data_IF_222370583085
#
_entry.id   IF_222370583085
#
_cell.length_a   1.000
_cell.length_b   1.000
_cell.length_c   1.000
_cell.angle_alpha   90.00
_cell.angle_beta   90.00
_cell.angle_gamma   90.00
#
_symmetry.space_group_name_H-M   'P 1'
#
loop_
_entity.id
_entity.type
_entity.pdbx_description
1 polymer ?
#
# COMPACT_ATOMS: atom_id res chain seq x y z
N UNK A 1 6.84 2.06 -23.61
CA UNK A 1 5.56 1.48 -23.85
C UNK A 1 5.24 2.11 -22.40
N UNK A 2 5.14 3.46 -21.86
CA UNK A 2 5.01 3.61 -20.70
C UNK A 2 4.29 4.93 -20.13
N UNK A 3 2.47 4.85 -20.08
CA UNK A 3 1.91 6.13 -19.41
C UNK A 3 0.35 4.79 -18.96
N UNK A 4 0.15 4.62 -17.90
CA UNK A 4 -1.30 4.57 -17.44
C UNK A 4 -1.34 4.76 -15.77
N UNK A 5 -0.19 4.34 -14.95
CA UNK A 5 -0.53 3.94 -13.54
C UNK A 5 -0.91 4.91 -12.86
N UNK A 6 -1.11 6.34 -12.56
CA UNK A 6 -1.40 7.21 -11.64
C UNK A 6 -2.08 8.37 -12.12
N UNK A 7 -3.59 8.47 -12.27
CA UNK A 7 -4.02 9.58 -13.07
C UNK A 7 -5.28 10.27 -12.20
N UNK A 8 -5.81 9.82 -11.09
CA UNK A 8 -6.86 10.44 -10.24
C UNK A 8 -7.14 10.34 -9.23
N UNK A 9 -6.90 11.48 -8.23
CA UNK A 9 -7.13 11.71 -7.23
C UNK A 9 -8.69 11.84 -6.76
N UNK A 10 -9.00 11.03 -5.78
CA UNK A 10 -10.84 10.80 -5.08
C UNK A 10 -10.26 11.18 -3.50
N UNK A 11 -11.16 12.71 -3.51
CA UNK A 11 -10.92 13.09 -2.02
C UNK A 11 -11.71 12.50 -1.38
N UNK A 12 -11.71 11.79 -0.14
CA UNK A 12 -13.42 11.58 0.27
C UNK A 12 -13.74 12.28 2.03
N UNK A 13 -14.76 12.67 1.90
CA UNK A 13 -15.22 13.74 3.08
C UNK A 13 -16.09 12.70 3.98
N UNK A 14 -16.61 12.77 5.01
CA UNK A 14 -17.22 12.13 6.25
C UNK A 14 -17.98 11.97 5.88
N UNK A 15 -19.17 12.54 4.95
CA UNK A 15 -20.69 12.46 4.41
C UNK A 15 -20.20 10.84 3.78
N UNK A 16 -19.15 10.39 3.31
CA UNK A 16 -19.42 9.41 2.54
C UNK A 16 -19.02 7.79 3.32
N UNK A 17 -18.40 7.98 4.63
CA UNK A 17 -17.64 7.09 5.62
C UNK A 17 -19.07 6.88 6.89
N UNK A 18 -20.17 7.52 7.09
CA UNK A 18 -20.27 8.17 8.41
C UNK A 18 -21.79 6.64 8.28
N UNK A 19 -22.53 5.90 7.37
CA UNK A 19 -23.11 5.37 7.84
C UNK A 19 -22.78 3.68 7.67
N UNK A 20 -23.22 3.03 8.86
CA UNK A 20 -22.71 1.97 8.62
C UNK A 20 -23.83 1.14 8.30
N UNK A 21 -23.64 0.38 7.28
CA UNK A 21 -24.55 -0.83 6.59
C UNK A 21 -25.52 -1.39 7.13
N UNK A 22 -26.84 -0.59 6.94
CA UNK A 22 -28.37 -0.90 6.94
C UNK A 22 -28.25 -1.65 5.69
N UNK A 23 -28.29 -3.04 5.90
CA UNK A 23 -29.16 -3.71 4.84
C UNK A 23 -30.40 -3.63 4.49
N UNK A 24 -30.18 -3.70 2.77
CA UNK A 24 -31.13 -3.63 1.81
C UNK A 24 -30.52 -4.43 1.37
N UNK A 25 -31.60 -5.05 0.43
CA UNK A 25 -31.05 -6.25 -0.95
C UNK A 25 -30.45 -5.44 -2.05
N UNK A 26 -29.31 -6.19 -2.44
CA UNK A 26 -29.62 -6.78 -4.03
C UNK A 26 -29.78 -5.23 -5.12
N UNK A 27 -28.75 -4.14 -5.12
CA UNK A 27 -27.76 -3.99 -6.52
C UNK A 27 -26.57 -2.83 -5.74
N UNK A 28 -25.61 -3.85 -6.19
CA UNK A 28 -24.14 -2.35 -6.10
C UNK A 28 -23.97 -2.39 -7.82
N UNK A 29 -24.68 -1.62 -8.53
CA UNK A 29 -24.11 -1.06 -9.84
C UNK A 29 -22.90 -0.19 -9.60
N UNK A 30 -22.30 -0.58 -10.88
CA UNK A 30 -20.77 -0.25 -10.41
C UNK A 30 -20.32 1.45 -11.18
N UNK A 31 -18.98 1.85 -10.62
CA UNK A 31 -18.05 2.67 -11.58
C UNK A 31 -16.71 2.77 -10.68
N UNK A 32 -15.38 2.68 -11.36
CA UNK A 32 -14.90 2.88 -12.42
C UNK A 32 -13.80 2.36 -12.67
N UNK A 33 -13.79 1.49 -13.94
CA UNK A 33 -12.40 0.74 -14.69
C UNK A 33 -11.45 1.44 -14.89
N UNK A 34 -10.17 1.72 -14.18
CA UNK A 34 -9.17 3.04 -14.98
C UNK A 34 -7.89 2.92 -14.01
N UNK A 35 -6.95 1.88 -14.55
CA UNK A 35 -5.63 1.64 -13.76
C UNK A 35 -5.25 2.52 -12.99
N UNK A 36 -5.30 2.43 -11.57
CA UNK A 36 -4.43 2.50 -10.31
C UNK A 36 -5.16 3.18 -9.30
N UNK A 37 -6.71 3.39 -9.25
CA UNK A 37 -7.47 3.86 -8.21
C UNK A 37 -8.08 3.47 -7.11
N UNK A 38 -8.33 3.39 -5.63
CA UNK A 38 -9.02 2.93 -5.22
C UNK A 38 -10.02 4.23 -4.39
N UNK A 39 -10.90 4.91 -4.99
CA UNK A 39 -11.78 5.44 -3.80
C UNK A 39 -12.75 4.97 -3.43
N UNK A 40 -12.37 4.77 -1.89
CA UNK A 40 -13.35 4.36 -0.44
C UNK A 40 -14.32 4.91 -0.61
N UNK A 41 -15.27 5.29 -1.78
CA UNK A 41 -17.19 6.35 -1.46
C UNK A 41 -17.65 4.97 -1.11
N UNK A 42 -18.07 4.62 0.13
CA UNK A 42 -19.29 3.94 0.00
C UNK A 42 -20.33 4.01 -0.54
N UNK A 43 -21.49 3.67 -0.91
CA UNK A 43 -22.95 3.82 -1.19
C UNK A 43 -23.69 5.02 -0.48
N UNK A 44 -23.82 6.21 -0.94
CA UNK A 44 -24.99 6.94 -0.55
C UNK A 44 -24.39 7.91 -1.99
N UNK A 45 -25.40 8.74 -1.74
CA UNK A 45 -25.73 10.07 -3.17
C UNK A 45 -25.13 11.08 -2.81
N UNK A 46 -23.39 10.74 -2.49
CA UNK A 46 -22.54 11.37 -2.25
C UNK A 46 -22.22 12.32 -3.39
N UNK A 47 -22.02 13.65 -3.22
CA UNK A 47 -21.38 14.77 -3.98
C UNK A 47 -20.20 14.32 -4.28
N UNK A 48 -19.68 14.08 -5.46
CA UNK A 48 -17.93 13.48 -5.65
C UNK A 48 -17.62 14.42 -6.52
N UNK A 49 -16.13 15.19 -6.29
CA UNK A 49 -14.71 16.03 -7.16
C UNK A 49 -14.13 15.11 -7.46
N UNK A 50 -13.92 14.81 -8.80
CA UNK A 50 -12.75 13.93 -9.54
C UNK A 50 -12.14 14.79 -9.85
N UNK A 51 -10.46 14.75 -9.53
CA UNK A 51 -9.63 15.19 -10.32
C UNK A 51 -8.17 14.38 -11.07
N UNK A 52 -8.03 15.36 -12.24
CA UNK A 52 -7.27 14.37 -12.61
C UNK A 52 -5.62 14.83 -12.18
N UNK A 53 -4.60 14.17 -11.64
CA UNK A 53 -3.33 14.56 -11.25
C UNK A 53 -2.25 13.69 -11.76
N UNK A 54 -1.14 13.50 -12.19
CA UNK A 54 -0.12 12.75 -11.64
C UNK A 54 0.80 13.06 -10.50
N UNK A 55 0.56 12.05 -9.92
CA UNK A 55 1.12 12.07 -8.14
C UNK A 55 2.93 12.08 -8.59
N UNK A 56 3.79 12.42 -9.30
CA UNK A 56 4.90 12.84 -9.81
C UNK A 56 4.93 14.59 -10.03
N UNK A 57 3.90 14.98 -10.40
CA UNK A 57 3.76 16.36 -10.78
C UNK A 57 3.42 16.96 -9.37
N UNK A 58 4.50 17.57 -8.32
CA UNK A 58 3.40 18.09 -7.25
C UNK A 58 3.01 19.15 -7.36
N UNK A 59 3.19 20.09 -8.03
CA UNK A 59 2.24 21.26 -8.39
C UNK A 59 0.75 21.17 -8.95
N UNK A 60 1.00 19.74 -9.75
CA UNK A 60 -0.53 19.01 -10.18
C UNK A 60 -1.07 18.78 -9.15
N UNK A 61 -0.60 17.84 -8.42
CA UNK A 61 -1.22 17.24 -7.03
C UNK A 61 -2.15 18.66 -6.02
N UNK A 62 -1.05 19.20 -6.26
CA UNK A 62 -1.26 20.43 -5.19
C UNK A 62 -2.52 21.31 -5.69
N UNK A 63 -2.39 21.33 -6.91
CA UNK A 63 -3.98 22.13 -7.97
C UNK A 63 -5.22 21.37 -7.66
N UNK A 64 -4.80 19.95 -8.24
CA UNK A 64 -6.43 19.29 -7.49
C UNK A 64 -6.77 19.08 -6.38
N UNK A 65 -5.67 18.96 -4.96
CA UNK A 65 -6.32 19.03 -3.74
C UNK A 65 -7.14 20.08 -3.38
N UNK A 66 -6.22 21.57 -4.34
CA UNK A 66 -6.85 22.80 -4.23
C UNK A 66 -8.22 22.91 -4.47
N UNK A 67 -8.64 22.33 -5.81
CA UNK A 67 -9.85 22.53 -6.24
C UNK A 67 -11.24 21.81 -5.90
N UNK A 68 -10.39 20.06 -5.43
CA UNK A 68 -11.32 19.24 -4.90
C UNK A 68 -11.48 20.07 -3.18
N UNK A 69 -10.68 20.66 -2.48
CA UNK A 69 -11.17 21.50 -1.19
C UNK A 69 -11.70 22.69 -1.40
N UNK A 70 -11.20 23.50 -2.34
CA UNK A 70 -12.98 24.18 -2.83
C UNK A 70 -14.10 24.10 -3.43
N UNK A 71 -14.30 23.31 -3.87
CA UNK A 71 -15.51 22.17 -4.42
C UNK A 71 -16.08 21.50 -3.10
N UNK A 72 -15.58 21.50 -2.04
CA UNK A 72 -16.55 20.62 -0.97
C UNK A 72 -16.40 22.20 0.06
N UNK A 73 -15.73 23.15 -0.06
CA UNK A 73 -15.74 24.28 0.85
C UNK A 73 -14.68 24.22 2.36
N UNK A 74 -14.27 22.92 2.19
CA UNK A 74 -13.34 22.18 3.35
C UNK A 74 -11.94 21.73 2.77
N UNK A 75 -11.19 21.29 4.18
CA UNK A 75 -10.00 20.17 3.88
C UNK A 75 -10.90 19.12 3.75
N UNK A 76 -9.70 17.66 3.30
CA UNK A 76 -10.16 16.76 3.20
C UNK A 76 -9.83 15.72 4.40
N UNK A 77 -10.58 15.65 5.37
CA UNK A 77 -11.09 14.81 6.16
C UNK A 77 -9.85 13.32 6.28
N UNK A 78 -9.85 12.84 4.86
CA UNK A 78 -9.04 11.56 4.72
C UNK A 78 -8.26 11.42 3.76
N UNK A 79 -7.38 11.41 3.70
CA UNK A 79 -6.49 10.93 2.45
C UNK A 79 -5.56 9.76 2.27
N UNK A 80 -6.25 9.45 1.23
CA UNK A 80 -5.41 8.23 0.96
C UNK A 80 -4.60 7.78 -0.15
N UNK A 81 -3.45 7.51 0.12
CA UNK A 81 -2.56 7.36 -0.74
C UNK A 81 -2.03 6.27 -1.73
N UNK A 82 -2.94 5.58 -2.74
CA UNK A 82 -2.96 4.63 -3.35
C UNK A 82 -2.39 4.07 -4.44
N UNK A 83 -1.88 5.36 -5.29
CA UNK A 83 -1.39 5.42 -6.51
C UNK A 83 -0.08 4.73 -6.14
N UNK A 84 0.83 3.55 -7.44
CA UNK A 84 1.81 2.95 -7.22
C UNK A 84 1.67 2.09 -8.59
N UNK A 85 2.96 1.36 -8.32
CA UNK A 85 3.21 0.71 -9.77
C UNK A 85 4.15 -0.28 -8.99
N UNK A 86 4.51 -1.97 -9.60
CA UNK A 86 5.00 -2.81 -9.68
C UNK A 86 5.64 -3.37 -11.05
N UNK A 87 6.74 -3.75 -10.52
CA UNK A 87 7.68 -4.57 -11.59
C UNK A 87 8.60 -5.30 -11.02
N UNK A 88 8.19 -6.48 -10.98
CA UNK A 88 9.28 -8.03 -10.38
C UNK A 88 10.37 -7.72 -11.48
N UNK A 89 11.22 -8.50 -11.10
CA UNK A 89 12.03 -8.49 -12.16
C UNK A 89 13.67 -9.47 -11.28
N UNK A 90 14.71 -9.83 -11.21
CA UNK A 90 16.27 -10.16 -11.34
C UNK A 90 17.05 -8.69 -11.57
N UNK A 91 17.39 -8.16 -10.16
CA UNK A 91 17.97 -6.98 -10.39
C UNK A 91 18.97 -6.32 -11.79
N UNK A 92 19.91 -7.94 -11.92
CA UNK A 92 20.57 -7.35 -13.46
C UNK A 92 19.99 -7.08 -14.25
N UNK A 93 18.68 -7.81 -14.26
CA UNK A 93 17.65 -7.37 -15.97
C UNK A 93 16.70 -5.95 -15.76
N UNK A 94 16.94 -4.91 -14.61
CA UNK A 94 16.05 -4.19 -14.30
C UNK A 94 17.10 -2.94 -14.70
N UNK A 95 16.74 -1.35 -15.17
CA UNK A 95 17.31 -0.92 -15.21
C UNK A 95 17.17 0.26 -13.97
N UNK A 96 18.21 1.23 -14.19
CA UNK A 96 18.49 2.10 -12.48
C UNK A 96 17.30 3.08 -12.89
N UNK A 97 16.76 3.21 -13.81
CA UNK A 97 15.94 4.64 -14.43
C UNK A 97 14.31 4.04 -13.67
N UNK A 98 14.22 2.35 -14.14
CA UNK A 98 13.12 1.45 -13.64
C UNK A 98 12.80 2.15 -11.98
N UNK A 99 14.15 1.90 -11.09
CA UNK A 99 13.92 1.82 -9.95
C UNK A 99 13.88 3.64 -9.08
N UNK A 100 14.39 4.56 -10.21
CA UNK A 100 13.86 6.18 -10.29
C UNK A 100 11.95 6.49 -10.14
N UNK A 101 11.86 5.41 -11.47
CA UNK A 101 10.40 5.78 -11.81
C UNK A 101 9.61 4.72 -10.61
N UNK A 102 10.00 3.72 -10.24
CA UNK A 102 9.14 3.31 -9.33
C UNK A 102 9.46 4.37 -7.77
N UNK A 103 10.11 4.87 -7.43
CA UNK A 103 10.65 5.63 -6.32
C UNK A 103 9.52 7.01 -6.52
N UNK A 104 9.53 7.46 -7.55
CA UNK A 104 8.83 8.57 -8.12
C UNK A 104 7.13 8.68 -7.75
N UNK A 105 6.91 7.13 -8.71
CA UNK A 105 5.90 6.40 -7.93
C UNK A 105 4.86 6.51 -6.91
N UNK A 106 6.07 4.95 -6.27
CA UNK A 106 5.16 4.95 -4.94
C UNK A 106 5.71 5.47 -3.37
N UNK A 107 6.49 6.32 -3.62
CA UNK A 107 7.01 7.34 -2.70
C UNK A 107 6.99 8.44 -2.48
N UNK A 108 7.46 9.17 -3.56
CA UNK A 108 7.77 10.53 -3.86
C UNK A 108 6.21 10.85 -4.12
N UNK A 109 5.36 10.36 -4.77
CA UNK A 109 4.05 10.43 -5.11
C UNK A 109 3.09 10.70 -3.85
N UNK A 110 3.29 9.46 -3.12
CA UNK A 110 2.50 9.66 -1.86
C UNK A 110 3.06 11.03 -1.07
N UNK A 111 4.70 11.36 -0.57
CA UNK A 111 5.05 12.18 -0.02
C UNK A 111 4.81 13.89 -0.48
N UNK A 112 4.41 14.00 -2.01
CA UNK A 112 3.90 14.86 -2.70
C UNK A 112 2.23 14.99 -2.49
N UNK A 113 1.50 13.88 -2.17
CA UNK A 113 -0.21 14.30 -1.89
C UNK A 113 0.05 14.66 -0.40
N UNK A 114 0.55 14.01 0.66
CA UNK A 114 0.72 14.35 2.07
C UNK A 114 1.14 15.77 2.12
N UNK A 115 2.03 16.06 1.52
CA UNK A 115 2.60 17.65 1.47
C UNK A 115 1.81 17.96 1.39
N UNK A 116 1.30 18.55 0.11
CA UNK A 116 -0.16 19.00 -0.69
C UNK A 116 -0.75 19.46 0.82
N UNK A 117 -1.50 18.40 1.33
CA UNK A 117 -2.63 18.22 1.98
C UNK A 117 -2.40 18.88 3.31
N UNK A 118 -1.59 18.23 4.01
CA UNK A 118 -1.61 18.64 5.21
C UNK A 118 -1.49 20.08 5.67
N UNK A 119 -0.72 21.11 4.96
CA UNK A 119 -1.48 22.83 5.59
C UNK A 119 -2.88 22.88 5.85
N UNK A 120 -3.43 22.79 4.36
CA UNK A 120 -5.40 22.50 4.94
C UNK A 120 -5.43 21.83 6.18
N UNK A 121 -5.23 20.60 6.32
CA UNK A 121 -5.95 19.83 7.13
C UNK A 121 -5.89 20.57 8.60
N UNK A 122 -4.35 20.74 9.11
CA UNK A 122 -3.56 21.21 10.37
C UNK A 122 -4.37 22.66 10.52
N UNK A 123 -5.10 23.82 9.78
CA UNK A 123 -5.51 25.33 9.61
C UNK A 123 -6.96 24.38 9.83
N UNK A 124 -7.22 23.36 9.62
CA UNK A 124 -9.06 22.82 9.56
C UNK A 124 -8.81 22.15 11.43
N UNK A 125 -8.21 21.63 11.56
CA UNK A 125 -7.88 21.10 12.40
C UNK A 125 -7.53 22.34 14.03
N UNK A 126 -6.90 23.66 13.75
CA UNK A 126 -6.90 24.37 14.56
C UNK A 126 -8.26 25.50 14.77
N UNK A 127 -9.06 25.04 14.07
CA UNK A 127 -10.20 26.00 14.19
C UNK A 127 -11.34 24.85 14.55
N UNK A 128 -11.66 23.76 14.35
CA UNK A 128 -12.58 22.59 14.60
C UNK A 128 -12.56 21.75 15.87
N UNK A 129 -11.48 22.09 17.04
CA UNK A 129 -10.97 21.18 17.80
C UNK A 129 -12.18 19.95 18.35
N UNK A 130 -12.18 18.39 18.09
CA UNK A 130 -13.23 17.72 18.97
C UNK A 130 -13.97 17.48 17.90
N UNK A 131 -14.32 18.09 17.06
CA UNK A 131 -15.19 17.37 15.39
C UNK A 131 -14.21 16.44 14.55
N UNK A 132 -14.52 15.71 14.57
CA UNK A 132 -13.83 14.30 13.52
C UNK A 132 -12.29 14.48 13.09
N UNK A 133 -11.68 13.40 13.27
CA UNK A 133 -10.60 12.80 13.25
C UNK A 133 -9.55 12.88 12.14
N UNK A 134 -8.60 13.73 11.90
CA UNK A 134 -7.74 14.14 10.21
C UNK A 134 -6.88 12.82 9.97
N UNK A 135 -6.84 12.11 8.79
CA UNK A 135 -6.49 10.79 8.57
C UNK A 135 -5.74 10.33 7.50
N UNK A 136 -4.60 10.48 7.57
CA UNK A 136 -3.53 9.81 6.34
C UNK A 136 -3.55 8.62 6.49
N UNK A 137 -3.83 8.16 5.28
CA UNK A 137 -3.84 6.26 4.91
C UNK A 137 -2.72 6.31 3.69
N UNK A 138 -1.52 5.55 3.85
CA UNK A 138 -0.37 5.25 3.12
C UNK A 138 -0.67 3.69 2.51
N UNK A 139 -0.74 3.10 1.31
CA UNK A 139 -0.81 2.27 0.60
C UNK A 139 0.37 1.18 0.65
N UNK A 140 0.90 0.35 1.70
CA UNK A 140 2.15 0.10 1.39
C UNK A 140 2.42 -1.31 0.45
N UNK A 141 2.68 -1.93 1.10
CA UNK A 141 2.66 -3.59 0.65
C UNK A 141 2.96 -4.98 2.22
N UNK A 142 2.81 -6.00 2.03
CA UNK A 142 3.46 -6.90 2.20
C UNK A 142 5.23 -7.18 2.40
N UNK A 143 5.47 -6.17 0.92
CA UNK A 143 6.66 -6.09 0.30
C UNK A 143 7.11 -4.74 1.11
N UNK A 144 6.82 -4.06 2.29
CA UNK A 144 7.10 -3.08 3.18
C UNK A 144 8.01 -3.61 4.32
N UNK A 145 7.47 -5.32 4.22
CA UNK A 145 7.57 -5.83 5.89
C UNK A 145 8.68 -6.76 5.10
N UNK A 146 8.84 -7.15 4.14
CA UNK A 146 9.97 -7.99 3.47
C UNK A 146 10.21 -8.04 2.34
N UNK A 147 11.54 -8.24 1.78
CA UNK A 147 12.40 -8.67 0.83
C UNK A 147 12.63 -9.64 0.76
N UNK A 148 12.30 -10.27 -0.85
CA UNK A 148 13.05 -11.20 -1.43
C UNK A 148 13.34 -11.28 -3.00
N UNK A 149 13.97 -12.53 -2.85
CA UNK A 149 14.46 -12.14 -5.08
C UNK A 149 13.47 -11.80 -5.92
N UNK A 150 13.68 -11.24 -7.27
CA UNK A 150 12.75 -10.76 -7.79
C UNK A 150 11.92 -9.54 -7.58
N UNK A 151 12.22 -8.87 -6.22
CA UNK A 151 10.93 -7.86 -5.48
C UNK A 151 12.20 -6.54 -5.26
N UNK A 152 13.29 -6.19 -5.48
CA UNK A 152 14.51 -4.61 -5.16
C UNK A 152 13.93 -4.28 -5.38
N UNK A 153 13.57 -3.62 -6.74
CA UNK A 153 13.21 -2.45 -7.08
C UNK A 153 11.94 -1.86 -6.28
N UNK A 154 10.77 -3.26 -6.25
CA UNK A 154 9.52 -2.90 -5.46
C UNK A 154 9.87 -2.64 -4.36
N UNK A 155 10.27 -3.42 -3.53
CA UNK A 155 10.36 -3.62 -1.89
C UNK A 155 10.78 -2.04 -1.73
N UNK A 156 11.83 -1.68 -2.14
CA UNK A 156 12.70 -0.38 -1.94
C UNK A 156 11.89 0.81 -1.56
N UNK A 157 11.07 0.76 -2.26
CA UNK A 157 10.38 1.84 -2.62
C UNK A 157 9.12 1.33 -1.86
N UNK A 158 8.49 0.37 -0.81
CA UNK A 158 7.46 0.06 -0.44
C UNK A 158 8.27 0.05 1.12
N UNK A 159 9.91 -0.32 1.16
CA UNK A 159 9.94 -0.05 3.08
C UNK A 159 10.57 1.49 3.19
N UNK A 160 10.89 2.19 1.58
CA UNK A 160 10.76 3.60 1.84
C UNK A 160 9.73 4.55 2.45
N UNK A 161 8.36 3.86 1.63
CA UNK A 161 7.12 4.32 1.92
C UNK A 161 6.65 3.97 3.55
N UNK A 162 7.27 2.99 4.02
CA UNK A 162 7.12 2.93 5.64
C UNK A 162 7.60 3.76 6.16
N UNK A 163 8.57 4.11 6.13
CA UNK A 163 9.87 5.07 7.00
C UNK A 163 9.08 6.23 7.02
N UNK A 164 8.30 6.13 5.69
CA UNK A 164 7.93 7.77 6.01
C UNK A 164 6.65 7.79 6.82
N UNK A 165 5.73 6.62 7.11
CA UNK A 165 4.66 6.30 7.62
C UNK A 165 4.85 6.54 9.41
N UNK A 166 6.11 6.15 9.06
CA UNK A 166 6.63 5.80 10.85
C UNK A 166 6.61 7.10 11.18
N UNK A 167 7.34 7.96 10.63
CA UNK A 167 8.10 9.02 11.14
C UNK A 167 6.64 10.02 11.21
N UNK A 168 5.93 10.32 9.80
CA UNK A 168 5.01 11.22 10.09
C UNK A 168 3.96 10.85 11.08
N UNK A 169 3.62 9.87 11.49
CA UNK A 169 2.90 9.28 12.40
C UNK A 169 3.06 9.69 13.94
N UNK A 170 4.36 10.13 13.78
CA UNK A 170 5.07 10.51 15.67
C UNK A 170 5.06 12.08 15.19
N UNK A 171 5.19 12.61 14.33
CA UNK A 171 5.17 13.95 14.11
C UNK A 171 3.53 14.97 14.05
N UNK A 172 2.55 14.02 13.42
CA UNK A 172 1.39 14.91 12.88
C UNK A 172 0.62 14.31 13.84
N UNK A 173 0.99 14.12 15.50
CA UNK A 173 0.50 14.01 17.08
C UNK A 173 0.19 15.42 17.28
N UNK A 174 1.39 16.20 17.15
CA UNK A 174 1.43 17.74 17.23
C UNK A 174 0.33 18.21 16.84
N UNK A 175 -0.53 17.62 15.41
CA UNK A 175 -1.60 18.74 14.81
C UNK A 175 -3.20 17.94 14.83
N UNK A 176 -3.41 16.48 16.09
CA UNK A 176 -3.92 15.76 15.90
C UNK A 176 -4.33 15.12 14.55
N UNK A 177 -3.87 15.19 13.89
CA UNK A 177 -3.88 14.24 12.64
C UNK A 177 -2.99 12.97 12.61
N UNK A 178 -3.77 11.88 12.38
CA UNK A 178 -3.79 10.22 12.47
C UNK A 178 -3.22 9.92 11.14
N UNK A 179 -2.25 8.77 11.23
CA UNK A 179 -1.42 8.26 10.55
C UNK A 179 -1.76 6.55 10.60
N UNK A 180 -2.24 6.11 9.15
CA UNK A 180 -2.18 4.29 9.12
C UNK A 180 -1.62 4.05 7.75
N UNK A 181 -0.64 3.03 7.94
CA UNK A 181 -0.07 2.10 7.10
C UNK A 181 -0.92 0.58 6.79
N UNK A 182 -0.97 0.86 5.47
CA UNK A 182 -1.36 -0.29 4.89
C UNK A 182 -0.81 -1.28 4.15
N UNK A 183 -0.96 -2.45 4.40
CA UNK A 183 -0.09 -3.67 4.26
C UNK A 183 -1.04 -4.99 3.29
N UNK A 184 -1.25 -4.70 2.34
CA UNK A 184 -2.14 -6.02 1.35
C UNK A 184 -1.23 -6.82 0.77
N UNK A 185 -1.54 -7.93 1.01
CA UNK A 185 -1.25 -9.33 0.05
C UNK A 185 -1.61 -8.97 -1.37
N UNK A 186 -1.63 -9.83 -1.71
CA UNK A 186 -2.24 -9.75 -3.12
C UNK A 186 -3.65 -9.47 -3.45
N UNK A 187 -4.10 -8.29 -4.36
CA UNK A 187 -5.36 -8.20 -4.81
C UNK A 187 -5.45 -8.10 -5.83
N UNK A 188 -6.73 -9.02 -6.33
CA UNK A 188 -7.17 -9.20 -7.62
C UNK A 188 -7.32 -8.10 -8.06
N UNK A 189 -6.50 -7.43 -9.40
CA UNK A 189 -6.62 -6.29 -9.90
C UNK A 189 -6.08 -6.77 -11.03
N UNK A 190 -6.41 -6.06 -12.78
CA UNK A 190 -5.69 -6.02 -13.24
C UNK A 190 -4.22 -5.89 -13.64
N UNK A 191 -3.21 -4.88 -12.52
CA UNK A 191 -2.27 -5.13 -12.31
C UNK A 191 -1.54 -6.25 -11.72
N UNK A 192 -1.76 -7.03 -11.26
CA UNK A 192 -1.79 -8.31 -10.54
C UNK A 192 -1.16 -9.29 -11.96
N UNK A 193 -2.08 -9.14 -12.91
CA UNK A 193 -2.09 -10.32 -14.15
C UNK A 193 -0.70 -9.66 -14.69
N UNK A 194 -0.30 -8.62 -14.83
CA UNK A 194 0.61 -8.21 -15.58
C UNK A 194 1.85 -8.14 -14.80
N UNK A 195 1.81 -8.10 -13.22
CA UNK A 195 2.85 -8.93 -11.87
C UNK A 195 3.00 -10.12 -12.59
N UNK A 196 2.15 -11.07 -12.36
CA UNK A 196 2.42 -12.31 -12.54
C UNK A 196 2.81 -12.93 -13.34
N UNK A 197 2.96 -11.90 -14.74
CA UNK A 197 3.77 -12.67 -16.03
C UNK A 197 5.39 -12.10 -15.87
N UNK A 198 5.94 -11.13 -15.30
CA UNK A 198 7.10 -10.49 -15.21
C UNK A 198 7.56 -11.45 -13.55
N UNK A 199 7.42 -11.97 -12.72
CA UNK A 199 7.32 -12.47 -11.68
C UNK A 199 8.77 -13.55 -11.60
N UNK A 200 9.89 -13.48 -11.37
CA UNK A 200 11.03 -14.89 -11.03
C UNK A 200 9.97 -15.95 -10.80
N UNK A 201 10.22 -17.28 -10.96
CA UNK A 201 9.67 -18.56 -10.43
C UNK A 201 10.17 -18.82 -8.80
N UNK A 202 11.10 -18.44 -8.81
CA UNK A 202 11.50 -18.38 -7.56
C UNK A 202 10.81 -17.33 -6.72
N UNK A 203 10.82 -15.95 -6.81
CA UNK A 203 9.47 -14.94 -6.22
C UNK A 203 8.41 -15.78 -5.77
N UNK A 204 7.31 -16.03 -7.07
CA UNK A 204 5.98 -16.96 -7.09
C UNK A 204 5.99 -18.02 -6.55
N UNK A 205 7.66 -18.50 -5.93
CA UNK A 205 7.22 -19.82 -5.03
C UNK A 205 7.36 -19.17 -3.66
N UNK A 206 8.28 -18.07 -3.30
CA UNK A 206 8.31 -17.78 -1.85
C UNK A 206 7.02 -16.92 -1.62
N UNK A 207 6.23 -15.95 -2.57
CA UNK A 207 5.08 -15.67 -2.37
C UNK A 207 3.86 -16.51 -1.63
N UNK A 208 4.39 -17.93 -2.48
CA UNK A 208 3.75 -18.97 -2.22
C UNK A 208 2.27 -18.81 -2.57
N UNK A 209 0.95 -19.43 -2.18
CA UNK A 209 -0.04 -19.60 -2.75
C UNK A 209 -1.31 -18.92 -1.90
N UNK A 210 -0.96 -17.55 -1.72
CA UNK A 210 -1.67 -16.50 -1.30
C UNK A 210 -2.86 -15.96 -2.47
N UNK A 211 -3.78 -16.59 -1.89
CA UNK A 211 -5.14 -16.36 -2.72
C UNK A 211 -5.64 -14.87 -3.10
N UNK A 212 -5.32 -14.48 -4.01
CA UNK A 212 -5.95 -12.76 -3.98
C UNK A 212 -7.04 -12.39 -3.46
N UNK A 213 -7.28 -11.12 -2.58
CA UNK A 213 -8.17 -10.63 -2.24
C UNK A 213 -8.89 -9.98 -2.90
N UNK A 214 -10.53 -9.81 -3.33
CA UNK A 214 -11.03 -9.15 -4.29
C UNK A 214 -10.55 -7.58 -3.72
N UNK A 215 -10.35 -6.46 -4.95
CA UNK A 215 -10.19 -4.97 -4.07
C UNK A 215 -10.79 -4.71 -3.36
N UNK A 216 -12.22 -5.19 -3.24
CA UNK A 216 -13.53 -4.71 -2.43
C UNK A 216 -13.51 -4.74 -0.72
N UNK A 217 -12.85 -6.26 -0.99
CA UNK A 217 -12.41 -6.84 0.63
C UNK A 217 -11.43 -6.11 0.82
N UNK A 218 -10.40 -5.78 0.37
CA UNK A 218 -9.11 -5.14 0.61
C UNK A 218 -9.17 -3.80 1.38
N UNK A 219 -10.10 -3.10 0.48
CA UNK A 219 -10.54 -1.97 1.02
C UNK A 219 -11.60 -1.85 2.31
N UNK A 220 -12.70 -2.76 2.24
CA UNK A 220 -13.03 -3.04 3.39
C UNK A 220 -12.24 -3.13 5.03
N UNK A 221 -11.25 -4.00 4.55
CA UNK A 221 -10.17 -4.22 5.27
C UNK A 221 -9.59 -2.96 5.81
N UNK A 222 -9.01 -2.13 5.30
CA UNK A 222 -8.66 -0.90 4.84
C UNK A 222 -9.69 0.22 6.15
N UNK A 223 -10.49 0.64 6.01
CA UNK A 223 -11.56 1.19 6.39
C UNK A 223 -11.68 0.34 8.11
N UNK A 224 -11.93 -1.08 8.24
CA UNK A 224 -12.27 -1.25 8.97
C UNK A 224 -10.95 -0.59 10.61
N UNK A 225 -9.69 -0.99 9.58
CA UNK A 225 -8.75 -0.45 10.29
C UNK A 225 -8.20 0.46 10.79
N UNK A 226 -9.11 1.74 10.01
CA UNK A 226 -8.79 2.96 9.96
C UNK A 226 -9.91 3.63 11.05
N UNK A 227 -10.94 3.21 11.75
CA UNK A 227 -12.33 2.95 12.15
C UNK A 227 -11.86 2.20 13.41
N UNK A 228 -10.72 1.32 13.35
CA UNK A 228 -10.33 0.52 15.18
C UNK A 228 -9.30 1.69 15.20
N UNK A 229 -8.51 2.77 14.77
CA UNK A 229 -7.81 3.68 14.72
C UNK A 229 -6.47 2.92 14.65
N UNK A 230 -5.71 1.80 13.92
CA UNK A 230 -4.75 1.33 13.77
C UNK A 230 -4.02 1.52 12.97
N UNK A 231 -2.54 1.70 13.72
CA UNK A 231 -1.54 2.30 12.59
C UNK A 231 -1.37 1.55 11.37
N UNK A 232 -1.07 -0.06 11.98
CA UNK A 232 -0.37 -0.80 11.03
C UNK A 232 -1.23 -1.92 10.41
N UNK A 233 -2.16 -1.91 9.16
CA UNK A 233 -3.29 -2.70 8.69
C UNK A 233 -2.90 -3.56 8.27
N UNK A 234 -3.39 -4.56 8.06
CA UNK A 234 -2.59 -5.88 7.23
C UNK A 234 -4.09 -6.86 7.03
N UNK A 235 -4.47 -7.67 6.17
CA UNK A 235 -5.10 -8.19 4.97
C UNK A 235 -4.88 -9.79 5.52
N UNK A 236 -3.92 -10.32 5.90
CA UNK A 236 -4.32 -11.74 6.20
C UNK A 236 -3.29 -12.30 7.53
N UNK A 237 -2.71 -13.36 7.86
CA UNK A 237 -2.08 -13.80 9.09
C UNK A 237 -1.05 -13.91 8.82
N UNK A 238 0.13 -13.72 7.49
CA UNK A 238 1.26 -13.89 7.17
C UNK A 238 1.64 -12.38 7.42
N UNK A 239 0.80 -11.61 6.61
CA UNK A 239 1.32 -10.38 6.56
C UNK A 239 1.19 -9.89 7.65
N UNK A 240 0.03 -10.55 8.62
CA UNK A 240 0.15 -9.97 10.19
C UNK A 240 0.85 -10.68 11.10
N UNK A 241 2.06 -11.57 10.88
CA UNK A 241 3.13 -12.48 11.19
C UNK A 241 4.79 -11.34 11.05
N UNK A 242 4.69 -11.14 10.15
CA UNK A 242 5.12 -10.20 9.36
C UNK A 242 5.64 -8.71 9.87
N UNK A 243 4.00 -8.46 9.96
CA UNK A 243 3.75 -7.02 10.74
C UNK A 243 4.34 -6.66 12.15
N UNK A 244 4.71 -8.25 13.14
CA UNK A 244 4.97 -8.20 14.26
C UNK A 244 6.62 -8.58 13.96
N UNK A 245 7.32 -8.96 13.34
CA UNK A 245 8.71 -9.25 13.56
C UNK A 245 8.72 -7.71 12.95
N UNK A 246 8.45 -7.10 12.04
CA UNK A 246 8.97 -6.36 11.75
C UNK A 246 8.78 -4.62 12.33
N UNK A 247 7.83 -4.71 13.38
CA UNK A 247 6.85 -3.83 14.10
C UNK A 247 8.06 -2.91 14.62
N UNK A 248 9.12 -2.73 14.86
CA UNK A 248 10.02 -1.74 15.56
C UNK A 248 9.48 -0.91 16.91
N UNK A 249 9.40 0.14 16.77
CA UNK A 249 9.24 0.77 17.47
C UNK A 249 7.42 1.20 17.12
N UNK A 250 7.40 1.19 16.16
CA UNK A 250 5.71 1.46 15.74
C UNK A 250 3.97 0.37 17.15
N UNK A 251 3.32 1.20 17.08
CA UNK A 251 2.41 0.57 17.81
C UNK A 251 1.71 -0.52 17.44
N UNK A 252 1.57 -1.17 18.53
CA UNK A 252 1.35 -2.98 18.07
C UNK A 252 -0.56 -2.81 18.35
N UNK A 253 -1.33 -3.73 17.94
CA UNK A 253 -2.62 -3.97 18.11
C UNK A 253 -2.87 -4.63 19.71
N UNK A 254 -1.92 -5.92 20.02
CA UNK A 254 -2.01 -6.08 21.46
C UNK A 254 -0.66 -6.18 21.97
N UNK A 255 0.16 -5.65 22.79
CA UNK A 255 1.27 -5.28 23.21
C UNK A 255 1.18 -7.10 23.99
N UNK A 256 0.31 -7.09 24.59
CA UNK A 256 0.78 -8.14 25.79
C UNK A 256 0.89 -9.72 25.05
N UNK A 257 -0.43 -9.56 23.91
CA UNK A 257 -0.17 -10.92 23.00
C UNK A 257 0.82 -11.12 22.07
N UNK A 258 0.82 -9.57 21.45
CA UNK A 258 2.23 -9.82 20.78
C UNK A 258 3.41 -10.40 21.55
N UNK A 259 3.82 -9.53 23.11
CA UNK A 259 4.61 -9.90 23.45
C UNK A 259 4.92 -11.74 23.60
N UNK A 260 3.47 -12.39 24.21
CA UNK A 260 3.47 -13.58 24.47
C UNK A 260 3.97 -14.42 23.52
N UNK A 261 3.76 -14.02 22.00
CA UNK A 261 3.77 -15.20 20.65
C UNK A 261 4.84 -14.43 20.27
N UNK A 262 6.00 -13.34 20.60
CA UNK A 262 7.00 -12.96 20.14
C UNK A 262 7.83 -14.19 19.73
N UNK A 263 8.58 -14.99 20.43
CA UNK A 263 9.35 -16.51 20.44
C UNK A 263 9.20 -17.85 19.61
N UNK A 264 7.50 -17.82 19.45
CA UNK A 264 6.92 -18.02 18.75
C UNK A 264 7.27 -17.97 17.09
N UNK A 265 7.18 -16.50 16.90
CA UNK A 265 7.00 -16.29 15.84
C UNK A 265 8.73 -16.06 14.83
N UNK A 266 9.58 -15.96 16.45
CA UNK A 266 10.78 -15.79 15.69
C UNK A 266 11.14 -17.30 15.35
N UNK A 267 10.81 -18.43 15.98
CA UNK A 267 11.16 -19.76 15.20
C UNK A 267 10.61 -19.54 13.81
N UNK A 268 8.84 -18.98 13.83
CA UNK A 268 8.38 -19.24 12.11
C UNK A 268 9.18 -18.25 11.24
N UNK A 269 9.81 -17.29 11.51
CA UNK A 269 10.52 -16.37 11.02
C UNK A 269 11.68 -16.64 10.44
N UNK A 270 12.64 -17.55 11.28
CA UNK A 270 13.81 -18.31 10.79
C UNK A 270 13.42 -19.62 10.20
N UNK A 271 12.75 -20.28 10.28
CA UNK A 271 11.93 -21.36 9.11
C UNK A 271 11.43 -20.72 7.27
N UNK A 272 11.73 -19.83 7.83
CA UNK A 272 10.84 -19.08 6.57
C UNK A 272 12.04 -18.06 5.60
N UNK A 273 13.23 -17.76 6.72
CA UNK A 273 14.35 -17.27 6.39
C UNK A 273 15.05 -18.86 4.86
N UNK A 274 14.99 -19.29 6.25
CA UNK A 274 15.95 -20.62 5.54
C UNK A 274 15.40 -21.09 4.58
N UNK A 275 13.58 -21.37 4.41
CA UNK A 275 12.82 -21.80 3.32
C UNK A 275 13.00 -20.91 2.05
N UNK A 276 13.02 -19.73 1.63
CA UNK A 276 13.45 -18.65 1.21
C UNK A 276 14.97 -19.02 0.56
N UNK A 277 15.85 -18.78 1.50
CA UNK A 277 17.18 -19.24 0.93
C UNK A 277 17.43 -20.59 -0.14
N UNK A 278 16.69 -21.40 0.68
CA UNK A 278 16.80 -22.81 -0.29
C UNK A 278 15.98 -23.27 -1.33
N UNK A 279 14.83 -22.22 -1.56
CA UNK A 279 14.44 -21.79 -2.80
C UNK A 279 15.12 -21.34 -3.91
N UNK A 280 16.08 -20.43 -3.47
CA UNK A 280 17.29 -19.61 -4.30
C UNK A 280 18.37 -20.62 -4.81
N UNK A 281 18.72 -20.65 -3.59
CA UNK A 281 20.08 -22.83 -3.65
C UNK A 281 20.01 -23.44 -4.74
N UNK A 282 18.51 -23.88 -4.69
CA UNK A 282 17.61 -25.23 -5.58
C UNK A 282 17.87 -24.40 -6.94
N UNK A 283 17.37 -23.54 -6.93
CA UNK A 283 17.19 -22.54 -8.72
C UNK A 283 18.59 -22.56 -8.98
N UNK A 284 19.75 -22.06 -7.95
CA UNK A 284 21.05 -21.70 -8.27
C UNK A 284 21.22 -23.23 -8.88
N UNK A 285 21.03 -24.64 -8.17
CA UNK A 285 21.49 -25.65 -8.89
C UNK A 285 21.44 -25.74 -10.29
N UNK A 286 19.58 -26.22 -10.17
CA UNK A 286 18.92 -25.79 -11.71
C UNK A 286 19.63 -25.58 -12.64
N UNK A 287 19.79 -24.14 -12.61
CA UNK A 287 20.72 -23.19 -13.30
C UNK A 287 21.88 -23.71 -13.95
N UNK A 288 22.85 -24.70 -12.89
CA UNK A 288 24.27 -24.99 -13.03
C UNK A 288 24.20 -26.23 -13.76
N UNK A 289 23.17 -27.07 -13.80
CA UNK A 289 22.84 -28.78 -13.91
C UNK A 289 22.32 -27.99 -15.16
N UNK A 290 21.49 -26.83 -16.33
CA UNK A 290 21.36 -26.79 -17.63
C UNK A 290 22.58 -26.33 -18.37
N UNK A 291 23.14 -25.57 -17.61
CA UNK A 291 24.27 -25.00 -18.28
C UNK A 291 25.49 -26.31 -18.48
N UNK A 292 25.56 -27.50 -17.64
CA UNK A 292 26.30 -28.14 -18.14
C UNK A 292 25.78 -28.88 -19.14
N UNK A 293 24.55 -29.28 -19.54
CA UNK A 293 24.11 -29.92 -20.55
C UNK A 293 24.11 -29.08 -21.65
N UNK A 294 23.88 -28.18 -21.57
CA UNK A 294 24.16 -27.42 -22.81
C UNK A 294 25.85 -27.41 -23.20
N UNK A 295 26.76 -27.64 -22.80
CA UNK A 295 27.89 -27.88 -23.06
C UNK A 295 28.25 -29.09 -23.41
N UNK A 296 27.57 -30.27 -23.23
CA UNK A 296 27.69 -31.17 -23.61
C UNK A 296 27.21 -31.81 -24.62
N UNK A 297 26.15 -30.95 -25.29
CA UNK A 297 25.22 -30.89 -26.75
C UNK A 297 26.11 -30.40 -27.75
N UNK A 298 26.93 -29.31 -27.70
CA UNK A 298 27.68 -28.44 -28.32
C UNK A 298 29.39 -29.34 -28.70
#
# INVERSE_FOLDING_TARGET
>A
MATDSAKVMGVVTEEAIAEPARRRDGLVDGAVRGDGLLVLGACCAAVAATESCDVVDSEAVKKALEAANAFHNRAADHVVCSAGTVEPGYFMDQDVEGFRRSMDINYFGCLHVVHAALPAMIKQRETERGESGGQIVLVGSAFSLMACIGSTQYSSSKYALRGLAESLRNELKLYDIRVSIFYPGNVDTPMLERELALTPPETLTIEGVSNPLSAEAAAQTLINGVAKGHFSITTDPLVYLLRILSNGVTPRHNTVLEAATLPLVIVIQTAFLVFMDAVVEYSRWQRAKQRRNEKKDQ
#
